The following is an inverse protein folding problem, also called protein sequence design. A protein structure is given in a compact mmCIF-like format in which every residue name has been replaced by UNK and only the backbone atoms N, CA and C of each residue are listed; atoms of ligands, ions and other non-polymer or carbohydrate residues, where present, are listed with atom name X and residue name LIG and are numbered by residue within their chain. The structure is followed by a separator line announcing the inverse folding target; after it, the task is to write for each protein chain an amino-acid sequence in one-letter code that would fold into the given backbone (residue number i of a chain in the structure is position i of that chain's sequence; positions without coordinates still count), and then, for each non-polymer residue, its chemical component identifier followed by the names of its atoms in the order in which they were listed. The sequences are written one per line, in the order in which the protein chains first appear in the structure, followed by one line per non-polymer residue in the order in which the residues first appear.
data_IF_134773053150
#
_entry.id   IF_134773053150
#
_cell.length_a   1.000
_cell.length_b   1.000
_cell.length_c   1.000
_cell.angle_alpha   90.00
_cell.angle_beta   90.00
_cell.angle_gamma   90.00
#
_symmetry.space_group_name_H-M   'P 1'
#
loop_
_entity.id
_entity.type
_entity.pdbx_description
1 polymer ?
#
# COMPACT_ATOMS: atom_id res chain seq x y z
N UNK A 1 6.66 16.06 4.08
CA UNK A 1 6.43 14.76 4.65
C UNK A 1 6.44 13.91 4.80
N UNK A 2 6.13 13.26 6.19
CA UNK A 2 7.18 11.96 6.24
C UNK A 2 6.38 10.93 6.25
N UNK A 3 6.79 9.94 4.80
CA UNK A 3 6.20 9.01 4.29
C UNK A 3 6.02 7.69 5.61
N UNK A 4 4.97 6.93 5.11
CA UNK A 4 4.40 5.65 6.40
C UNK A 4 5.76 4.14 6.38
N UNK A 5 5.95 4.44 7.46
CA UNK A 5 7.23 3.18 7.42
C UNK A 5 6.61 1.71 7.37
N UNK A 6 5.23 1.50 7.64
CA UNK A 6 4.43 0.67 6.73
C UNK A 6 3.31 0.74 5.97
N UNK A 7 2.76 -0.59 5.48
CA UNK A 7 1.45 -0.69 4.91
C UNK A 7 0.26 0.00 6.17
N UNK A 8 0.46 -0.54 6.51
CA UNK A 8 -0.91 -0.53 7.90
C UNK A 8 -0.55 1.22 8.53
N UNK A 9 0.46 1.48 9.08
CA UNK A 9 0.69 2.97 8.95
C UNK A 9 -0.54 3.86 8.11
N UNK A 10 -0.18 3.35 6.36
CA UNK A 10 -0.48 4.11 5.03
C UNK A 10 -1.68 4.31 5.12
N UNK A 11 -2.19 2.84 5.00
CA UNK A 11 -3.42 2.27 5.26
C UNK A 11 -4.18 3.57 6.10
N UNK A 12 -3.91 3.46 7.34
CA UNK A 12 -4.74 3.87 8.62
C UNK A 12 -4.17 5.56 7.88
N UNK A 13 -3.59 6.24 8.15
CA UNK A 13 -3.83 7.68 7.11
C UNK A 13 -4.32 8.19 5.87
N UNK A 14 -4.65 6.94 5.19
CA UNK A 14 -5.27 6.85 4.39
C UNK A 14 -7.10 7.42 4.75
N UNK A 15 -6.95 5.87 5.79
CA UNK A 15 -8.58 6.70 6.29
C UNK A 15 -8.61 8.04 6.92
N UNK A 16 -7.62 8.47 7.82
CA UNK A 16 -7.78 9.61 8.16
C UNK A 16 -8.04 10.53 7.46
N UNK A 17 -6.90 10.62 6.25
CA UNK A 17 -7.33 12.59 4.99
C UNK A 17 -8.73 11.70 4.35
N UNK A 18 -8.88 10.26 4.62
CA UNK A 18 -10.59 9.80 3.92
C UNK A 18 -11.59 11.03 4.57
N UNK A 19 -11.42 10.70 6.02
CA UNK A 19 -12.57 11.41 6.94
C UNK A 19 -12.27 12.61 7.05
N UNK A 20 -10.96 13.65 6.62
CA UNK A 20 -11.05 14.77 6.93
C UNK A 20 -12.39 15.22 5.63
N UNK A 21 -11.72 14.79 4.59
CA UNK A 21 -12.22 14.94 3.11
C UNK A 21 -14.05 15.51 3.26
N UNK A 22 -14.01 14.43 4.00
CA UNK A 22 -16.01 13.91 4.42
C UNK A 22 -16.17 15.47 5.06
N UNK A 23 -15.31 16.18 6.11
CA UNK A 23 -15.80 17.01 6.64
C UNK A 23 -16.55 17.91 6.10
N UNK A 24 -17.64 18.58 6.45
CA UNK A 24 -17.79 19.75 5.94
C UNK A 24 -17.80 21.33 5.95
N UNK A 25 -16.43 21.26 7.02
CA UNK A 25 -15.81 22.40 7.43
C UNK A 25 -14.31 22.48 6.21
N UNK A 26 -13.88 21.46 5.28
CA UNK A 26 -12.88 21.31 5.07
C UNK A 26 -12.75 22.17 3.65
N UNK A 27 -12.15 23.21 3.24
CA UNK A 27 -12.14 24.32 2.92
C UNK A 27 -11.40 23.52 1.20
N UNK A 28 -11.73 24.19 -0.04
CA UNK A 28 -11.00 24.02 -1.25
C UNK A 28 -9.16 23.53 -1.59
N UNK A 29 -8.93 24.45 -0.63
CA UNK A 29 -7.30 24.32 -0.21
C UNK A 29 -6.82 23.28 0.44
N UNK A 30 -7.20 22.95 1.27
CA UNK A 30 -7.48 22.05 2.72
C UNK A 30 -7.64 20.81 2.13
N UNK A 31 -9.14 20.50 0.69
CA UNK A 31 -9.12 19.67 -0.04
C UNK A 31 -8.09 19.18 -0.98
N UNK A 32 -7.59 19.95 -1.38
CA UNK A 32 -6.75 19.44 -3.17
C UNK A 32 -5.47 18.91 -2.07
N UNK A 33 -4.79 19.39 -0.60
CA UNK A 33 -3.28 19.25 0.01
C UNK A 33 -4.10 17.67 -0.02
N UNK A 34 -4.74 17.72 0.90
CA UNK A 34 -5.62 16.07 1.33
C UNK A 34 -5.46 15.40 0.20
N UNK A 35 -6.07 15.78 -1.26
CA UNK A 35 -6.16 14.72 -1.93
C UNK A 35 -4.61 14.52 -2.91
N UNK A 36 -3.49 15.26 -2.55
CA UNK A 36 -2.33 15.68 -2.85
C UNK A 36 -1.74 14.38 -1.75
N UNK A 37 -2.11 14.44 -0.28
CA UNK A 37 -1.52 13.32 0.58
C UNK A 37 -1.87 11.99 -0.09
N UNK A 38 -3.36 11.96 0.32
CA UNK A 38 -3.72 10.81 -0.42
C UNK A 38 -2.85 10.20 -1.67
N UNK A 39 -2.69 10.63 -2.76
CA UNK A 39 -2.42 10.03 -3.73
C UNK A 39 -0.81 9.36 -3.36
N UNK A 40 -0.01 10.13 -2.66
CA UNK A 40 1.27 9.95 -2.58
C UNK A 40 1.05 8.50 -1.41
N UNK A 41 0.54 8.47 -0.30
CA UNK A 41 -0.03 7.23 0.07
C UNK A 41 -0.41 6.10 -0.27
N UNK A 42 -1.92 6.11 -1.15
CA UNK A 42 -2.00 4.98 -2.52
C UNK A 42 -0.87 4.49 -3.04
N UNK A 43 0.05 5.80 -3.86
CA UNK A 43 1.43 4.96 -4.47
C UNK A 43 2.22 3.95 -3.40
N UNK A 44 2.79 4.62 -2.35
CA UNK A 44 3.19 3.93 -0.88
C UNK A 44 2.51 2.43 -0.86
N UNK A 45 1.16 2.37 -0.57
CA UNK A 45 0.43 1.04 -0.21
C UNK A 45 0.58 -0.19 -1.23
N UNK A 46 0.18 0.67 -2.68
CA UNK A 46 0.39 -0.18 -4.03
C UNK A 46 1.97 -0.72 -4.45
N UNK A 47 2.86 -0.20 -4.15
CA UNK A 47 4.22 -0.26 -4.04
C UNK A 47 4.56 -1.26 -3.04
N UNK A 48 4.37 -1.30 -1.73
CA UNK A 48 4.23 -2.38 -0.83
C UNK A 48 3.63 -3.23 -1.28
N UNK A 49 2.62 -3.69 -1.72
CA UNK A 49 1.87 -4.79 -2.06
C UNK A 49 2.55 -5.14 -2.98
N UNK A 50 2.64 -4.39 -3.94
CA UNK A 50 3.27 -5.52 -5.55
C UNK A 50 4.76 -6.13 -4.61
N UNK A 51 5.47 -5.14 -3.76
CA UNK A 51 6.73 -6.09 -3.24
C UNK A 51 6.45 -7.29 -2.61
N UNK A 52 4.97 -7.29 -1.68
CA UNK A 52 4.91 -8.73 -1.03
C UNK A 52 4.53 -9.60 -2.04
N UNK A 53 3.74 -9.09 -3.29
CA UNK A 53 3.26 -10.24 -4.07
C UNK A 53 4.52 -10.81 -5.15
N UNK A 54 5.58 -10.03 -5.48
CA UNK A 54 6.92 -10.72 -5.77
C UNK A 54 7.23 -11.36 -4.94
N UNK A 55 7.96 -11.49 -3.55
CA UNK A 55 7.67 -11.88 -2.26
C UNK A 55 7.39 -13.39 -2.49
N UNK A 56 5.73 -13.30 -2.28
CA UNK A 56 5.08 -14.84 -2.56
C UNK A 56 5.66 -15.66 -3.85
N UNK A 57 5.95 -14.60 -5.00
CA UNK A 57 5.86 -15.35 -5.98
C UNK A 57 7.56 -16.30 -6.41
N UNK A 58 8.62 -15.64 -5.63
CA UNK A 58 9.42 -16.11 -5.57
C UNK A 58 9.61 -17.15 -4.54
N UNK A 59 9.13 -16.94 -3.32
CA UNK A 59 9.01 -18.45 -2.21
C UNK A 59 7.95 -19.62 -3.40
N UNK A 60 6.92 -19.21 -3.80
CA UNK A 60 6.29 -19.98 -4.72
C UNK A 60 7.30 -21.04 -6.11
N UNK A 61 8.02 -19.90 -6.71
CA UNK A 61 8.74 -20.52 -7.29
C UNK A 61 10.08 -21.41 -7.13
N UNK A 62 10.55 -21.11 -5.94
CA UNK A 62 11.65 -21.56 -5.20
C UNK A 62 11.15 -23.04 -4.29
N UNK A 63 10.25 -23.24 -3.81
CA UNK A 63 9.54 -24.20 -3.78
C UNK A 63 8.83 -25.31 -4.87
N UNK A 64 8.69 -24.93 -5.79
CA UNK A 64 8.23 -26.01 -7.08
C UNK A 64 9.68 -26.44 -8.12
N UNK A 65 10.81 -25.47 -7.57
CA UNK A 65 12.10 -26.39 -7.80
C UNK A 65 12.68 -26.99 -7.13
N UNK A 66 11.90 -27.50 -5.69
CA UNK A 66 12.62 -27.99 -4.54
C UNK A 66 11.82 -29.19 -4.37
N UNK A 67 10.50 -29.29 -5.26
CA UNK A 67 10.04 -30.81 -5.37
C UNK A 67 10.92 -31.22 -6.55
N UNK A 68 11.83 -32.45 -6.03
CA UNK A 68 12.27 -33.42 -7.32
C UNK A 68 11.13 -33.96 -7.62
N UNK A 69 11.07 -34.12 -9.36
CA UNK A 69 9.91 -35.26 -9.73
C UNK A 69 10.80 -36.90 -9.29
N UNK A 70 10.25 -37.07 -8.64
CA UNK A 70 10.13 -38.80 -8.06
C UNK A 70 8.79 -38.57 -8.80
N UNK A 71 8.97 -39.30 -10.22
CA UNK A 71 8.23 -39.93 -11.16
C UNK A 71 8.46 -41.17 -11.30
N UNK A 72 8.79 -42.37 -10.52
CA UNK A 72 8.93 -43.66 -10.57
C UNK A 72 7.74 -44.24 -11.62
#
# INVERSE_FOLDING_TARGET
MRNPKNFEEGLARLQMVLAQMQDETTTLDKAVKLYAEAAQLIAYCNQTLQNAKLQIEEIDAALAAEIPNTQE
#
